data_IF_935958675475
#
_entry.id   IF_935958675475
#
_cell.length_a   1.000
_cell.length_b   1.000
_cell.length_c   1.000
_cell.angle_alpha   90.00
_cell.angle_beta   90.00
_cell.angle_gamma   90.00
#
_symmetry.space_group_name_H-M   'P 1'
#
loop_
_entity.id
_entity.type
_entity.pdbx_description
1 polymer ?
#
# COMPACT_ATOMS: atom_id res chain seq x y z
N UNK A 1 -2.00 14.08 -2.55
CA UNK A 1 -2.36 14.17 -1.22
C UNK A 1 -3.94 13.46 -0.94
N UNK A 2 -4.19 13.63 0.11
CA UNK A 2 -4.89 12.82 1.01
C UNK A 2 -6.37 12.68 0.08
N UNK A 3 -6.54 13.78 -0.44
CA UNK A 3 -7.88 14.03 -1.25
C UNK A 3 -7.99 12.82 -2.64
N UNK A 4 -6.82 12.56 -2.68
CA UNK A 4 -6.20 11.75 -4.39
C UNK A 4 -6.61 9.86 -3.60
N UNK A 5 -7.21 10.43 -2.18
CA UNK A 5 -6.78 8.60 -1.35
C UNK A 5 -7.83 8.42 -0.92
N UNK A 6 -9.34 7.82 -1.45
CA UNK A 6 -10.06 7.44 -1.15
C UNK A 6 -10.94 6.47 -0.13
N UNK A 7 -11.63 5.82 0.92
CA UNK A 7 -12.24 4.68 1.64
C UNK A 7 -11.20 4.28 2.85
N UNK A 8 -10.08 5.15 3.06
CA UNK A 8 -9.06 5.38 4.12
C UNK A 8 -9.34 6.08 5.62
N UNK A 9 -10.62 6.95 5.78
CA UNK A 9 -10.42 7.94 6.56
C UNK A 9 -9.56 7.39 8.07
N UNK A 10 -10.02 6.54 8.60
CA UNK A 10 -9.23 6.37 9.97
C UNK A 10 -8.23 6.25 9.93
N UNK A 11 -7.45 5.40 8.89
CA UNK A 11 -5.31 5.63 8.76
C UNK A 11 -5.05 7.08 8.47
N UNK A 12 -5.58 7.54 7.89
CA UNK A 12 -5.67 9.21 7.45
C UNK A 12 -5.54 9.95 8.98
N UNK A 13 -6.69 9.84 9.62
CA UNK A 13 -6.61 10.32 11.15
C UNK A 13 -5.38 10.05 11.64
N UNK A 14 -5.27 8.40 12.01
CA UNK A 14 -3.95 8.07 12.43
C UNK A 14 -2.62 8.52 12.11
N UNK A 15 -2.55 9.57 10.88
CA UNK A 15 -1.11 9.89 9.96
C UNK A 15 -1.28 11.50 10.09
N UNK A 16 -2.05 11.74 11.02
CA UNK A 16 -2.45 13.57 10.91
C UNK A 16 -1.34 13.61 11.58
N UNK A 17 -1.39 13.33 12.76
CA UNK A 17 0.06 14.23 14.01
C UNK A 17 1.49 13.64 13.14
N UNK A 18 1.55 12.60 11.75
CA UNK A 18 3.14 12.37 11.93
C UNK A 18 2.88 13.45 10.20
N UNK A 19 1.95 14.50 9.95
CA UNK A 19 1.71 14.94 9.16
C UNK A 19 2.21 16.26 9.85
N UNK A 20 1.84 16.57 10.78
CA UNK A 20 1.92 18.18 11.64
C UNK A 20 2.91 18.46 12.32
N UNK A 21 3.58 16.65 12.57
CA UNK A 21 5.32 16.85 13.12
C UNK A 21 6.07 17.37 11.82
N UNK A 22 6.21 16.25 10.60
CA UNK A 22 6.93 16.75 9.37
C UNK A 22 6.74 18.39 9.05
N UNK A 23 5.70 19.10 8.96
CA UNK A 23 4.98 20.61 8.96
C UNK A 23 6.26 21.93 9.90
N UNK A 24 5.65 20.96 11.30
CA UNK A 24 6.04 22.40 12.28
C UNK A 24 6.96 21.30 13.04
N UNK A 25 8.22 20.73 13.34
CA UNK A 25 8.51 19.62 14.40
C UNK A 25 8.94 20.61 15.23
N UNK A 26 9.54 21.84 15.16
CA UNK A 26 9.92 22.49 16.53
C UNK A 26 8.77 22.61 17.57
N UNK A 27 7.20 22.94 16.94
CA UNK A 27 6.15 22.98 17.54
C UNK A 27 5.65 21.72 18.83
N UNK A 28 6.42 20.59 18.07
CA UNK A 28 6.23 19.01 19.00
C UNK A 28 7.76 19.50 20.34
N UNK A 29 8.92 19.71 19.11
CA UNK A 29 10.51 19.82 19.77
C UNK A 29 10.24 20.40 21.20
N UNK A 30 9.64 21.92 21.60
CA UNK A 30 9.63 22.69 22.56
C UNK A 30 8.56 21.93 23.34
N UNK A 31 7.44 21.07 23.45
CA UNK A 31 7.18 20.58 24.09
C UNK A 31 7.20 19.43 24.70
N UNK A 32 8.02 18.67 24.20
CA UNK A 32 9.27 17.59 24.60
C UNK A 32 8.44 16.31 23.76
N UNK A 33 7.36 16.62 23.16
CA UNK A 33 6.80 15.19 22.71
C UNK A 33 7.07 14.27 21.71
N UNK A 34 6.90 13.05 21.99
CA UNK A 34 7.95 11.90 21.48
C UNK A 34 6.85 11.53 19.75
N UNK A 35 7.53 12.07 18.90
CA UNK A 35 7.18 11.22 17.46
C UNK A 35 7.41 9.73 17.12
N UNK A 36 6.20 9.03 16.66
CA UNK A 36 7.06 8.05 16.19
C UNK A 36 8.10 8.03 15.11
N UNK A 37 9.71 7.80 15.57
CA UNK A 37 10.42 7.52 14.10
C UNK A 37 9.96 6.50 12.89
N UNK A 38 8.99 5.65 13.49
CA UNK A 38 8.99 4.70 12.21
C UNK A 38 7.17 4.27 12.62
N UNK A 39 6.26 4.28 11.44
CA UNK A 39 5.29 3.61 11.40
C UNK A 39 4.89 2.99 10.24
N UNK A 40 4.12 1.60 11.18
CA UNK A 40 4.03 0.11 10.21
C UNK A 40 2.59 0.56 9.60
N UNK A 41 2.70 0.73 8.10
CA UNK A 41 1.06 0.17 7.51
C UNK A 41 0.80 -1.30 7.32
N UNK A 42 0.13 -1.24 7.64
CA UNK A 42 -0.61 -3.03 7.87
C UNK A 42 -1.88 -3.02 7.48
N UNK A 43 -2.51 -4.18 6.30
CA UNK A 43 -3.59 -4.53 5.73
C UNK A 43 -3.44 -5.10 4.65
N UNK A 44 -4.40 -5.58 3.91
CA UNK A 44 -4.39 -6.62 2.53
C UNK A 44 -4.00 -5.57 2.08
N UNK A 45 -3.12 -6.69 0.90
CA UNK A 45 -3.04 -6.15 -0.76
C UNK A 45 -3.79 -5.40 -1.65
N UNK A 46 -3.69 -4.49 -1.84
CA UNK A 46 -4.76 -3.17 -2.69
C UNK A 46 -5.02 -2.56 -1.99
N UNK A 47 -5.13 -2.08 -0.74
CA UNK A 47 -6.22 -1.22 0.24
C UNK A 47 -5.56 0.16 0.12
N UNK A 48 -4.05 0.25 -0.85
CA UNK A 48 -3.78 1.60 -1.14
C UNK A 48 -2.91 2.58 -0.20
N UNK A 49 -1.88 1.21 0.48
CA UNK A 49 -0.95 1.25 1.77
C UNK A 49 0.28 2.51 1.13
N UNK A 50 1.15 2.43 0.03
CA UNK A 50 1.75 2.68 -1.12
C UNK A 50 1.05 4.44 -1.19
N UNK A 51 0.22 4.38 -1.71
CA UNK A 51 -0.97 5.76 -2.05
C UNK A 51 -0.99 6.74 -0.73
N UNK A 52 -1.16 5.74 0.10
CA UNK A 52 -1.31 6.62 1.76
C UNK A 52 -0.13 7.06 2.00
N UNK A 53 0.84 6.57 2.60
CA UNK A 53 2.50 7.18 2.32
C UNK A 53 2.65 7.82 1.63
N UNK A 54 2.78 8.06 -0.06
CA UNK A 54 2.92 8.70 -0.89
C UNK A 54 2.14 10.17 -0.52
N UNK A 55 0.51 10.26 -0.28
CA UNK A 55 -0.55 11.57 -0.18
C UNK A 55 0.12 12.34 1.80
N UNK A 56 0.91 11.25 2.35
CA UNK A 56 1.36 11.84 3.53
C UNK A 56 2.27 12.54 3.51
N UNK A 57 3.26 12.20 2.41
CA UNK A 57 4.62 13.10 2.17
C UNK A 57 3.61 14.40 1.54
N UNK A 58 2.69 14.43 0.40
CA UNK A 58 2.23 15.54 -0.28
C UNK A 58 1.58 16.61 0.76
N UNK A 59 1.09 15.66 1.57
CA UNK A 59 0.22 16.61 2.45
C UNK A 59 1.46 17.77 3.46
N UNK A 60 2.51 16.74 3.71
CA UNK A 60 3.26 17.55 4.68
C UNK A 60 4.25 18.07 4.08
N UNK A 61 5.08 18.45 2.44
CA UNK A 61 5.29 18.99 1.62
C UNK A 61 6.53 18.51 1.71
N UNK A 62 7.06 17.27 2.10
CA UNK A 62 8.54 17.00 2.36
C UNK A 62 8.96 15.67 1.17
N UNK A 63 10.56 15.34 1.16
CA UNK A 63 10.93 14.73 0.40
C UNK A 63 10.45 13.32 0.43
N UNK A 64 10.28 12.35 -0.64
CA UNK A 64 9.81 11.04 -0.08
C UNK A 64 10.91 10.34 -1.04
N UNK A 65 11.35 8.90 -0.35
CA UNK A 65 11.89 7.89 -0.89
C UNK A 65 11.62 6.49 -0.40
N UNK A 66 10.97 6.51 -2.30
CA UNK A 66 10.17 4.91 -1.98
C UNK A 66 10.82 4.18 -2.53
N UNK A 67 11.00 2.66 -1.54
CA UNK A 67 11.92 1.39 -1.92
C UNK A 67 10.91 0.57 -1.67
N UNK A 68 11.26 -0.18 -2.09
CA UNK A 68 10.76 -2.15 -1.90
C UNK A 68 11.61 -2.97 -1.19
N UNK A 69 11.47 -3.35 -0.32
CA UNK A 69 12.29 -4.27 0.86
C UNK A 69 12.79 -5.29 -0.38
N UNK A 70 12.31 -5.71 -1.42
CA UNK A 70 12.63 -6.79 -2.34
C UNK A 70 14.46 -6.00 -3.13
N UNK A 71 14.33 -4.88 -2.94
CA UNK A 71 15.39 -3.80 -3.71
C UNK A 71 16.68 -4.57 -2.77
N UNK A 72 16.71 -4.75 -1.42
CA UNK A 72 17.75 -4.51 -0.81
C UNK A 72 17.81 -6.41 -0.89
N UNK A 73 17.30 -7.58 -1.54
CA UNK A 73 18.00 -8.60 -1.51
C UNK A 73 18.16 -9.02 -2.79
N UNK A 74 20.06 -8.94 -2.44
CA UNK A 74 20.80 -9.19 -3.80
C UNK A 74 21.36 -10.69 -3.26
N UNK A 75 21.84 -11.13 -4.55
CA UNK A 75 22.68 -12.53 -4.88
C UNK A 75 23.72 -12.16 -4.02
N UNK A 76 24.40 -10.74 -3.39
CA UNK A 76 26.40 -10.59 -3.24
C UNK A 76 25.62 -10.17 -1.61
N UNK A 77 26.40 -10.80 -1.29
CA UNK A 77 26.61 -10.06 0.41
C UNK A 77 27.21 -8.94 0.75
N UNK A 78 26.32 -8.45 1.53
CA UNK A 78 26.51 -6.98 1.97
C UNK A 78 26.01 -5.48 1.13
N UNK A 79 25.84 -5.85 -0.14
CA UNK A 79 24.84 -4.88 -1.00
C UNK A 79 23.78 -4.11 -0.18
N UNK A 80 22.97 -5.61 -0.02
CA UNK A 80 21.43 -5.01 0.54
C UNK A 80 21.89 -3.95 1.79
N UNK A 81 22.57 -4.47 2.78
CA UNK A 81 23.27 -3.49 3.63
C UNK A 81 23.72 -2.08 3.02
N UNK A 82 24.46 -2.04 2.56
CA UNK A 82 25.10 -0.69 1.85
C UNK A 82 24.10 -0.32 1.14
N UNK A 83 23.05 -0.38 0.64
CA UNK A 83 22.00 0.39 0.00
C UNK A 83 21.21 1.18 1.19
N UNK A 84 20.66 0.28 2.31
CA UNK A 84 19.55 0.66 3.41
C UNK A 84 20.77 2.03 3.61
N UNK A 85 22.06 1.71 4.01
CA UNK A 85 22.98 3.12 4.62
C UNK A 85 22.60 3.85 4.00
N UNK A 86 23.25 4.26 2.51
CA UNK A 86 23.02 5.35 1.72
C UNK A 86 21.38 5.72 1.41
N UNK A 87 20.44 4.96 1.72
CA UNK A 87 19.27 4.99 1.42
C UNK A 87 19.18 6.48 3.15
N UNK A 88 19.44 5.91 4.01
CA UNK A 88 19.42 6.35 5.19
C UNK A 88 20.25 7.71 5.30
N UNK A 89 21.12 8.17 4.80
CA UNK A 89 21.92 8.66 4.70
C UNK A 89 21.83 9.94 3.58
N UNK A 90 20.87 9.78 2.49
CA UNK A 90 20.31 10.74 1.46
C UNK A 90 19.40 11.29 1.97
N UNK A 91 18.38 10.39 2.89
CA UNK A 91 17.05 11.00 3.63
C UNK A 91 17.89 12.24 4.71
N UNK A 92 18.06 11.96 5.66
CA UNK A 92 19.04 13.27 6.51
C UNK A 92 19.58 13.97 5.66
N UNK A 93 20.24 13.83 4.60
CA UNK A 93 21.23 14.95 3.82
C UNK A 93 19.70 16.09 3.38
N UNK A 94 18.20 15.31 3.24
CA UNK A 94 16.99 16.01 2.59
C UNK A 94 16.08 16.09 3.74
N UNK A 95 16.21 16.19 4.99
CA UNK A 95 15.38 16.28 6.02
C UNK A 95 15.02 18.18 5.73
N UNK A 96 13.37 18.14 5.97
CA UNK A 96 12.72 16.70 6.49
C UNK A 96 12.07 15.75 5.50
N UNK A 97 12.19 14.28 5.74
CA UNK A 97 12.21 13.33 4.45
C UNK A 97 10.99 12.39 5.52
N UNK A 98 10.16 11.69 4.20
CA UNK A 98 9.97 10.05 4.91
C UNK A 98 10.87 9.64 3.50
N UNK A 99 11.39 8.00 4.46
CA UNK A 99 11.60 6.98 3.76
C UNK A 99 10.16 6.08 3.60
N UNK A 100 10.04 5.42 2.61
CA UNK A 100 9.14 4.69 2.51
C UNK A 100 9.71 3.35 2.25
N UNK A 101 9.51 2.23 3.03
CA UNK A 101 9.95 0.89 2.89
C UNK A 101 8.59 0.14 2.12
N UNK A 102 8.36 -0.65 1.67
CA UNK A 102 6.90 -1.08 0.37
C UNK A 102 7.57 -2.70 0.84
N UNK A 103 6.35 -4.02 1.27
CA UNK A 103 6.56 -5.12 1.03
C UNK A 103 7.85 -6.02 2.25
N UNK A 104 8.08 -4.49 3.76
CA UNK A 104 9.13 -4.97 4.44
C UNK A 104 8.79 -6.39 4.92
N UNK A 105 8.15 -7.29 5.08
CA UNK A 105 8.35 -8.47 5.16
C UNK A 105 9.30 -9.51 4.45
N UNK A 106 9.52 -9.26 3.13
CA UNK A 106 10.72 -8.99 1.93
C UNK A 106 11.74 -9.39 2.94
N UNK A 107 12.70 -8.60 3.97
CA UNK A 107 13.93 -8.56 4.60
C UNK A 107 13.21 -8.71 6.09
N UNK A 108 12.20 -8.68 6.49
CA UNK A 108 12.04 -8.59 8.23
C UNK A 108 10.86 -9.75 8.66
N UNK A 109 10.65 -10.81 7.61
CA UNK A 109 9.96 -11.79 8.11
C UNK A 109 10.58 -12.37 9.24
N UNK A 110 9.77 -13.43 9.83
CA UNK A 110 10.43 -14.48 10.38
C UNK A 110 10.50 -15.69 9.73
N UNK A 111 11.72 -16.39 9.45
CA UNK A 111 11.56 -17.22 9.11
C UNK A 111 10.89 -18.55 8.39
N UNK A 112 10.36 -19.19 7.42
CA UNK A 112 9.97 -20.57 7.15
C UNK A 112 11.30 -20.81 6.88
N UNK A 113 11.63 -22.08 7.39
CA UNK A 113 13.02 -22.69 6.92
C UNK A 113 12.49 -22.82 5.82
N UNK A 114 13.33 -22.64 4.39
CA UNK A 114 13.73 -22.82 3.24
C UNK A 114 14.77 -23.79 2.85
N UNK A 115 14.88 -24.71 2.39
CA UNK A 115 15.76 -25.67 2.13
C UNK A 115 16.63 -25.24 1.28
N UNK A 116 17.76 -24.30 1.20
CA UNK A 116 18.67 -23.75 0.50
C UNK A 116 18.42 -22.04 -0.21
N UNK A 117 18.26 -21.51 0.88
CA UNK A 117 18.27 -19.92 1.33
C UNK A 117 19.21 -19.68 2.10
N UNK A 118 20.46 -18.65 1.28
CA UNK A 118 21.38 -18.41 2.05
C UNK A 118 21.38 -17.47 3.43
N UNK A 119 21.42 -18.18 4.60
CA UNK A 119 20.93 -17.88 5.81
C UNK A 119 21.87 -16.09 6.19
N UNK A 120 22.65 -15.89 5.16
CA UNK A 120 23.62 -14.80 6.06
C UNK A 120 23.15 -13.19 5.54
N UNK A 121 22.83 -13.09 4.61
CA UNK A 121 22.52 -11.76 3.84
C UNK A 121 21.32 -11.13 4.07
N UNK A 122 20.02 -11.69 4.30
CA UNK A 122 18.62 -10.97 4.83
C UNK A 122 19.00 -10.57 5.72
N UNK A 123 19.56 -11.51 6.85
CA UNK A 123 20.02 -10.84 8.59
C UNK A 123 21.03 -9.72 8.66
N UNK A 124 22.18 -9.17 7.47
CA UNK A 124 22.81 -8.71 7.61
C UNK A 124 22.24 -7.22 7.32
N UNK A 125 20.63 -7.59 6.54
CA UNK A 125 20.28 -6.37 5.37
C UNK A 125 19.01 -5.49 7.17
N UNK A 126 18.40 -7.05 7.37
CA UNK A 126 17.46 -6.29 8.85
C UNK A 126 18.26 -5.59 9.83
N UNK A 127 19.44 -6.61 10.22
CA UNK A 127 20.31 -5.61 11.31
C UNK A 127 20.82 -4.30 11.05
N UNK A 128 21.16 -4.30 9.48
CA UNK A 128 21.65 -2.75 9.01
C UNK A 128 19.88 -1.76 9.30
N UNK A 129 19.06 -1.89 8.80
CA UNK A 129 17.41 -1.51 8.91
C UNK A 129 17.67 -0.91 10.08
N UNK A 130 17.57 -1.98 11.63
CA UNK A 130 17.43 -1.87 12.58
C UNK A 130 18.68 -0.70 13.47
N UNK A 131 20.35 -1.22 12.71
CA UNK A 131 21.03 0.18 13.32
C UNK A 131 20.64 1.10 12.54
N UNK A 132 20.12 1.61 11.48
CA UNK A 132 19.86 2.86 10.72
C UNK A 132 18.76 3.51 11.20
N UNK A 133 17.57 2.78 11.98
CA UNK A 133 16.59 3.21 12.71
C UNK A 133 17.02 3.65 14.09
N UNK A 134 17.66 3.05 14.75
CA UNK A 134 18.74 3.05 16.12
C UNK A 134 19.04 4.73 15.89
N UNK A 135 20.21 4.76 14.66
CA UNK A 135 20.99 5.62 14.73
C UNK A 135 20.23 6.96 14.29
N UNK A 136 18.86 7.14 14.30
CA UNK A 136 17.83 8.60 14.22
C UNK A 136 18.57 9.62 15.31
N UNK A 137 18.82 10.37 15.09
CA UNK A 137 18.73 11.74 16.74
C UNK A 137 17.27 11.95 16.45
N UNK A 138 16.90 12.97 17.76
CA UNK A 138 15.65 13.34 17.94
C UNK A 138 15.91 14.57 16.71
N UNK A 139 16.42 15.05 16.15
CA UNK A 139 16.30 16.01 15.46
C UNK A 139 16.30 15.88 13.61
N UNK A 140 16.94 14.63 13.44
CA UNK A 140 16.88 14.43 12.44
C UNK A 140 15.96 14.55 11.54
N UNK A 141 14.73 14.60 11.89
CA UNK A 141 13.32 15.09 11.43
C UNK A 141 13.13 14.31 10.17
N UNK A 142 13.50 12.85 10.08
CA UNK A 142 13.37 11.84 8.67
C UNK A 142 12.50 10.96 9.67
N UNK A 143 11.34 10.29 9.17
CA UNK A 143 10.24 9.38 9.49
C UNK A 143 10.13 8.47 8.63
N UNK A 144 10.48 7.18 9.10
CA UNK A 144 10.36 5.81 8.24
C UNK A 144 9.19 4.96 8.07
N UNK A 145 8.31 5.04 6.98
CA UNK A 145 7.03 4.11 6.93
C UNK A 145 7.35 3.08 6.39
N UNK A 146 7.19 1.48 6.79
CA UNK A 146 6.55 0.78 6.38
C UNK A 146 5.50 0.12 5.77
N UNK A 147 5.53 -0.92 5.06
CA UNK A 147 4.18 -1.18 4.77
C UNK A 147 4.20 -2.80 4.68
N UNK A 148 2.99 -3.56 5.00
CA UNK A 148 3.31 -5.21 5.35
C UNK A 148 1.55 -5.64 4.81
N UNK A 149 1.88 -6.69 4.41
CA UNK A 149 0.56 -7.82 3.90
C UNK A 149 0.49 -8.82 5.11
N UNK A 150 1.83 -9.38 5.94
CA UNK A 150 1.47 -10.00 7.19
C UNK A 150 2.42 -9.40 8.15
N UNK A 151 1.82 -8.51 8.96
CA UNK A 151 2.14 -8.37 10.00
C UNK A 151 2.37 -9.30 11.01
N UNK A 152 1.92 -10.46 10.98
CA UNK A 152 2.69 -11.32 11.60
C UNK A 152 3.95 -12.36 11.76
N UNK A 153 3.93 -12.07 10.52
CA UNK A 153 5.64 -12.95 10.02
C UNK A 153 6.53 -12.10 9.98
N UNK A 154 6.25 -11.02 10.50
CA UNK A 154 7.46 -9.61 10.91
C UNK A 154 8.56 -10.47 12.17
N UNK A 155 9.65 -9.78 11.96
CA UNK A 155 10.52 -10.20 13.49
C UNK A 155 10.06 -9.21 14.19
N UNK A 156 9.99 -9.34 15.79
CA UNK A 156 9.54 -8.63 17.01
C UNK A 156 10.47 -7.95 17.09
N UNK A 157 11.80 -7.80 16.84
CA UNK A 157 13.05 -6.65 16.48
C UNK A 157 12.80 -5.38 16.13
N UNK A 158 11.38 -5.28 14.83
CA UNK A 158 11.37 -4.14 14.01
C UNK A 158 10.17 -3.46 14.85
N UNK A 159 9.06 -3.73 15.46
CA UNK A 159 8.56 -3.50 16.53
C UNK A 159 8.37 -3.33 17.58
N UNK A 160 9.92 -3.12 18.22
CA UNK A 160 10.84 -2.33 19.57
C UNK A 160 10.43 -0.77 19.63
N UNK A 161 10.35 -0.60 20.69
CA UNK A 161 10.48 1.24 21.01
C UNK A 161 11.42 1.49 20.36
N UNK A 162 11.29 2.70 19.40
CA UNK A 162 12.30 3.24 18.92
C UNK A 162 12.14 3.05 17.67
N UNK A 163 12.02 2.35 16.44
CA UNK A 163 11.81 1.52 16.00
C UNK A 163 9.99 2.07 15.30
N UNK A 164 9.51 0.29 15.00
CA UNK A 164 8.37 0.73 13.98
C UNK A 164 7.23 1.05 15.41
N UNK A 165 7.24 2.00 16.59
CA UNK A 165 6.34 1.72 17.58
C UNK A 165 4.77 2.06 17.29
N UNK A 166 4.48 2.25 15.89
CA UNK A 166 3.09 3.06 15.62
C UNK A 166 2.96 2.22 14.40
N UNK A 167 1.62 1.27 14.79
CA UNK A 167 1.31 0.82 13.53
C UNK A 167 -0.47 1.18 13.21
N UNK A 168 -0.74 1.56 12.09
CA UNK A 168 -1.89 1.93 11.31
C UNK A 168 -2.55 0.92 10.69
N UNK A 169 -3.52 0.48 10.70
CA UNK A 169 -4.51 -0.65 10.03
C UNK A 169 -4.94 0.08 8.73
N UNK A 170 -4.46 -0.41 7.85
CA UNK A 170 -5.41 -0.24 6.70
C UNK A 170 -6.15 -0.83 5.84
N UNK A 171 -7.75 -1.04 6.20
CA UNK A 171 -8.29 -1.96 5.89
C UNK A 171 -9.10 -1.43 4.86
N UNK A 172 -9.68 -2.49 3.98
CA UNK A 172 -10.68 -2.83 2.54
C UNK A 172 -11.70 -1.43 3.03
N UNK A 173 -12.17 -0.42 1.98
CA UNK A 173 -13.11 0.06 2.10
C UNK A 173 -14.12 0.09 2.77
N UNK A 174 -15.32 0.51 3.54
CA UNK A 174 -16.88 0.52 3.78
C UNK A 174 -17.46 0.78 2.71
N UNK A 175 -18.49 0.81 3.19
CA UNK A 175 -19.49 1.07 1.98
C UNK A 175 -19.65 2.65 1.31
N UNK A 176 -19.59 3.13 2.13
CA UNK A 176 -19.20 4.53 1.80
C UNK A 176 -18.01 5.42 1.21
N UNK A 177 -16.85 4.45 1.91
CA UNK A 177 -15.67 4.52 0.99
C UNK A 177 -15.47 3.75 -0.32
N UNK A 178 -16.21 2.91 -0.48
CA UNK A 178 -16.08 2.16 -1.91
C UNK A 178 -17.03 2.90 -2.64
N UNK A 179 -18.17 3.54 -2.64
CA UNK A 179 -18.67 5.00 -3.37
C UNK A 179 -17.71 5.58 -3.53
N UNK A 180 -16.83 6.41 -2.82
CA UNK A 180 -16.20 7.12 -3.08
C UNK A 180 -14.97 7.03 -3.81
N UNK A 181 -14.71 5.76 -3.39
CA UNK A 181 -13.59 4.97 -5.03
C UNK A 181 -13.82 4.60 -5.84
N UNK A 182 -14.96 4.45 -6.11
CA UNK A 182 -15.76 4.19 -7.33
C UNK A 182 -15.71 5.34 -8.51
N UNK A 183 -16.37 6.43 -7.45
CA UNK A 183 -16.59 8.09 -7.94
C UNK A 183 -15.08 8.64 -8.79
N UNK A 184 -13.77 8.15 -8.30
CA UNK A 184 -12.47 8.67 -8.30
C UNK A 184 -12.30 7.89 -9.36
N UNK A 185 -12.69 6.19 -9.83
CA UNK A 185 -12.09 5.44 -10.66
C UNK A 185 -13.01 6.03 -11.99
N UNK A 186 -14.05 6.22 -11.81
CA UNK A 186 -15.53 6.53 -12.78
C UNK A 186 -14.96 7.83 -13.28
N UNK A 187 -14.53 8.80 -12.87
CA UNK A 187 -14.32 10.40 -13.29
C UNK A 187 -13.08 10.34 -14.50
N UNK A 188 -12.35 9.09 -14.22
CA UNK A 188 -11.32 8.86 -15.53
C UNK A 188 -11.79 8.09 -16.77
N UNK A 189 -12.90 7.85 -17.01
CA UNK A 189 -13.60 7.19 -18.09
C UNK A 189 -15.26 7.76 -18.59
N UNK A 190 -15.05 7.77 -20.06
CA UNK A 190 -16.33 8.15 -20.30
C UNK A 190 -17.41 6.92 -19.91
N UNK A 191 -18.14 8.05 -19.35
CA UNK A 191 -19.55 6.89 -18.85
C UNK A 191 -20.90 7.47 -19.44
N UNK A 192 -21.72 6.34 -19.67
CA UNK A 192 -23.35 6.29 -20.09
C UNK A 192 -23.70 7.17 -18.95
N UNK A 193 -24.73 7.42 -19.60
CA UNK A 193 -25.83 8.18 -18.74
C UNK A 193 -26.43 7.01 -17.48
N UNK A 194 -27.15 6.66 -16.65
CA UNK A 194 -27.21 5.92 -15.30
C UNK A 194 -26.40 5.03 -14.78
N UNK A 195 -25.20 5.08 -14.68
CA UNK A 195 -24.04 4.77 -13.70
C UNK A 195 -24.46 5.09 -12.34
N UNK A 196 -24.84 4.46 -11.67
CA UNK A 196 -24.84 4.36 -10.26
C UNK A 196 -23.58 4.16 -9.19
N UNK A 197 -22.67 4.57 -8.91
CA UNK A 197 -21.83 4.32 -7.82
C UNK A 197 -22.22 3.64 -7.12
N UNK A 198 -23.27 3.93 -5.96
CA UNK A 198 -23.63 3.35 -4.87
C UNK A 198 -24.06 2.26 -5.16
N UNK A 199 -25.04 1.89 -6.36
CA UNK A 199 -25.25 0.38 -6.74
C UNK A 199 -24.08 -0.11 -7.04
N UNK A 200 -22.78 -0.35 -7.58
CA UNK A 200 -22.01 -0.56 -7.74
C UNK A 200 -21.27 -1.05 -6.08
N UNK A 201 -20.86 -0.05 -5.72
CA UNK A 201 -20.72 -0.36 -3.86
C UNK A 201 -21.15 -1.12 -3.00
N UNK A 202 -22.78 -1.21 -3.39
CA UNK A 202 -23.49 -2.30 -2.70
C UNK A 202 -23.46 -3.59 -3.25
N UNK A 203 -22.86 -3.97 -4.50
CA UNK A 203 -23.01 -4.79 -5.12
C UNK A 203 -21.08 -5.89 -4.86
N UNK A 204 -20.34 -4.82 -4.43
CA UNK A 204 -18.96 -5.23 -3.80
C UNK A 204 -18.23 -5.01 -2.73
N UNK A 205 -19.08 -5.89 -1.89
CA UNK A 205 -18.56 -5.71 -0.08
C UNK A 205 -17.10 -7.01 0.15
N UNK A 206 -16.04 -5.88 0.54
CA UNK A 206 -15.31 -6.32 0.93
C UNK A 206 -13.78 -5.96 0.05
N UNK A 207 -14.53 -5.44 -1.40
CA UNK A 207 -13.45 -5.00 -2.22
C UNK A 207 -12.55 -4.22 -2.01
N UNK A 208 -11.11 -4.17 -1.64
CA UNK A 208 -10.25 -3.41 -2.12
C UNK A 208 -10.42 -2.23 -3.19
N UNK A 209 -9.94 -1.27 -3.07
CA UNK A 209 -9.41 0.26 -3.86
C UNK A 209 -8.94 -0.70 -5.53
N UNK A 210 -7.79 -1.81 -5.34
CA UNK A 210 -7.35 -1.97 -6.45
C UNK A 210 -8.22 -2.81 -6.93
N UNK A 211 -9.12 -3.53 -6.23
CA UNK A 211 -10.18 -4.02 -7.06
C UNK A 211 -11.13 -3.70 -7.69
N UNK A 212 -11.36 -2.58 -7.21
CA UNK A 212 -12.20 -1.28 -7.99
C UNK A 212 -12.10 -0.68 -9.18
N UNK A 213 -10.84 -0.06 -9.16
CA UNK A 213 -9.76 0.26 -10.40
C UNK A 213 -9.18 -0.66 -11.29
N UNK A 214 -9.47 -2.37 -10.81
CA UNK A 214 -9.63 -3.38 -12.00
C UNK A 214 -10.82 -3.57 -12.70
N UNK A 215 -11.94 -3.55 -12.18
CA UNK A 215 -13.05 -3.46 -12.38
C UNK A 215 -13.68 -2.33 -13.74
N UNK A 216 -13.31 -1.41 -13.41
CA UNK A 216 -13.87 0.37 -13.70
C UNK A 216 -13.20 -0.28 -15.35
N UNK A 217 -11.42 -0.54 -15.07
CA UNK A 217 -10.71 -0.67 -16.26
C UNK A 217 -11.15 -1.91 -17.56
N UNK A 218 -11.65 -2.83 -16.70
CA UNK A 218 -12.09 -4.22 -17.11
C UNK A 218 -13.53 -3.57 -18.03
N UNK A 219 -13.83 -2.99 -17.20
CA UNK A 219 -15.60 -2.13 -18.02
C UNK A 219 -14.88 -1.29 -18.96
N UNK A 220 -14.09 -0.36 -19.11
CA UNK A 220 -13.80 0.21 -20.59
C UNK A 220 -12.98 -0.30 -21.11
N UNK A 221 -12.02 -1.63 -20.98
CA UNK A 221 -11.50 -2.52 -22.11
C UNK A 221 -13.01 -3.02 -22.66
N UNK A 222 -14.01 -3.70 -22.14
CA UNK A 222 -14.99 -4.22 -22.81
C UNK A 222 -15.86 -2.94 -23.65
N UNK A 223 -16.34 -2.12 -23.02
CA UNK A 223 -16.71 -0.80 -23.93
C UNK A 223 -16.31 -1.20 -25.03
N UNK A 224 -14.96 -0.60 -25.27
CA UNK A 224 -13.97 -0.22 -26.21
C UNK A 224 -14.18 -1.37 -27.26
N UNK A 225 -14.24 -2.55 -26.88
CA UNK A 225 -13.95 -3.65 -27.58
C UNK A 225 -14.79 -4.60 -28.53
N UNK A 226 -16.09 -3.93 -27.89
CA UNK A 226 -17.45 -3.35 -28.53
C UNK A 226 -17.80 -2.50 -29.16
N UNK A 227 -16.79 -1.82 -29.47
CA UNK A 227 -17.15 -0.47 -30.23
C UNK A 227 -18.16 0.93 -29.24
N UNK A 228 -18.19 0.65 -28.53
CA UNK A 228 -19.13 1.59 -27.55
C UNK A 228 -17.80 2.76 -26.97
N UNK A 229 -18.48 4.10 -27.00
CA UNK A 229 -18.31 5.16 -27.27
C UNK A 229 -17.69 6.00 -25.17
N UNK A 230 -18.52 4.71 -24.98
CA UNK A 230 -18.71 5.13 -23.41
C UNK A 230 -18.76 3.88 -22.54
N UNK A 231 -18.52 3.92 -21.33
CA UNK A 231 -19.22 2.39 -20.47
C UNK A 231 -20.29 3.00 -19.66
N UNK A 232 -21.18 1.87 -19.67
CA UNK A 232 -22.04 1.57 -19.24
C UNK A 232 -22.57 0.87 -18.69
N UNK A 233 -23.55 0.93 -17.51
CA UNK A 233 -23.82 -0.53 -16.03
C UNK A 233 -23.77 -1.41 -16.34
N UNK A 234 -23.96 -2.18 -17.76
CA UNK A 234 -23.65 -3.24 -18.39
C UNK A 234 -22.49 -4.20 -18.12
N UNK A 235 -21.37 -3.10 -19.21
CA UNK A 235 -20.19 -3.41 -18.80
C UNK A 235 -19.29 -3.70 -17.73
N UNK A 236 -19.78 -2.43 -16.29
CA UNK A 236 -19.53 -2.79 -15.00
C UNK A 236 -20.02 -3.82 -14.57
N UNK A 237 -20.75 -4.37 -14.67
CA UNK A 237 -21.76 -5.30 -13.83
C UNK A 237 -20.90 -6.76 -14.68
N UNK A 238 -20.62 -7.32 -15.85
CA UNK A 238 -19.98 -7.66 -16.52
C UNK A 238 -18.58 -8.13 -15.70
N UNK A 239 -17.85 -6.86 -15.75
CA UNK A 239 -16.68 -6.56 -15.12
C UNK A 239 -16.34 -7.27 -13.58
N UNK A 240 -17.13 -7.19 -12.97
CA UNK A 240 -17.98 -7.48 -11.49
C UNK A 240 -18.01 -8.59 -11.73
N UNK A 241 -19.05 -9.61 -12.56
CA UNK A 241 -19.12 -11.10 -12.55
C UNK A 241 -17.81 -11.70 -12.95
N UNK A 242 -16.85 -11.30 -14.06
CA UNK A 242 -15.43 -11.72 -13.87
C UNK A 242 -14.46 -11.62 -12.62
N UNK A 243 -14.15 -10.34 -11.96
CA UNK A 243 -13.93 -10.35 -10.78
C UNK A 243 -14.31 -11.69 -9.72
N UNK A 244 -15.76 -11.58 -9.29
CA UNK A 244 -16.12 -12.59 -8.42
C UNK A 244 -15.94 -13.94 -8.61
N UNK A 245 -16.15 -14.49 -10.13
CA UNK A 245 -15.72 -15.63 -10.48
C UNK A 245 -14.25 -16.06 -10.66
N UNK A 246 -13.51 -15.35 -10.60
CA UNK A 246 -12.02 -15.94 -10.60
C UNK A 246 -11.63 -16.50 -12.32
N UNK A 247 -10.50 -16.98 -12.34
CA UNK A 247 -9.82 -17.58 -13.46
C UNK A 247 -10.41 -19.41 -13.09
N UNK A 248 -10.90 -19.70 -12.12
CA UNK A 248 -11.41 -21.23 -11.91
C UNK A 248 -12.81 -21.36 -12.63
N UNK A 249 -13.76 -20.80 -12.87
CA UNK A 249 -15.13 -20.54 -13.67
C UNK A 249 -15.16 -20.71 -14.81
N UNK A 250 -14.07 -20.06 -15.70
CA UNK A 250 -13.88 -20.23 -16.93
C UNK A 250 -13.95 -21.74 -17.92
N UNK A 251 -13.69 -22.99 -16.95
CA UNK A 251 -13.06 -23.84 -17.40
C UNK A 251 -14.71 -24.90 -16.75
N UNK A 252 -15.46 -24.58 -16.42
CA UNK A 252 -16.54 -24.92 -15.75
C UNK A 252 -17.83 -24.58 -17.23
N UNK A 253 -18.38 -23.34 -17.23
CA UNK A 253 -18.67 -23.34 -18.83
C UNK A 253 -18.56 -23.88 -19.68
N UNK A 254 -17.62 -23.80 -20.03
CA UNK A 254 -16.79 -24.69 -21.11
C UNK A 254 -17.42 -26.20 -21.19
N UNK A 255 -17.58 -26.80 -19.93
CA UNK A 255 -17.87 -28.01 -19.99
C UNK A 255 -19.10 -28.66 -19.95
N UNK A 256 -19.61 -27.35 -19.47
CA UNK A 256 -21.75 -27.58 -19.85
C UNK A 256 -21.65 -27.49 -21.25
N UNK A 257 -21.28 -26.44 -21.82
CA UNK A 257 -21.31 -26.28 -23.35
C UNK A 257 -20.48 -27.77 -23.89
N UNK A 258 -19.57 -28.04 -23.75
CA UNK A 258 -19.64 -29.78 -24.32
C UNK A 258 -20.67 -30.33 -24.22
N UNK A 259 -21.16 -31.00 -22.67
CA UNK A 259 -21.71 -31.87 -22.62
C UNK A 259 -23.21 -31.88 -23.19
N UNK A 260 -23.91 -30.93 -23.93
CA UNK A 260 -24.74 -30.32 -24.34
C UNK A 260 -24.88 -30.78 -26.09
N UNK A 261 -23.58 -31.19 -26.38
CA UNK A 261 -23.25 -31.70 -27.75
C UNK A 261 -23.10 -32.93 -28.30
N UNK A 262 -23.41 -33.72 -27.03
CA UNK A 262 -23.07 -34.97 -27.52
C UNK A 262 -24.28 -35.98 -26.97
#
# INVERSE_FOLDING_TARGET
KFDDVKGVDDAKKELLDVVEFLRNPERFQKLGARVPKGVLLTGPPGTGKTLLARAVAGESGVKFFNKSAAEFEEVFVGLGAKRVRELFETAKANAPAIIFIDEIDAVGGKRKASPGGRPGSERQTLNQLLAAMDGFDKHDNVIVIAATNDPDSLDSALRRPGRFDSTVQVSPPDMAGRVETFKLYLDKVTLAAGVDPMTLAKATPGFTGAQIDAIVNSAAIMAASRGAESVDMFDLEEAMDKQWMGPAHRSRKKTEEMMRLT
#
